data_IF_717427881792
#
_entry.id   IF_717427881792
#
_cell.length_a   1.000
_cell.length_b   1.000
_cell.length_c   1.000
_cell.angle_alpha   90.00
_cell.angle_beta   90.00
_cell.angle_gamma   90.00
#
_symmetry.space_group_name_H-M   'P 1'
#
loop_
_entity.id
_entity.type
_entity.pdbx_description
1 polymer ?
#
# COMPACT_ATOMS: atom_id res chain seq x y z
N UNK A 1 -7.53 -22.37 -29.48
CA UNK A 1 -7.70 -20.72 -29.86
C UNK A 1 -8.59 -20.75 -28.31
N UNK A 2 -7.41 -20.04 -27.41
CA UNK A 2 -8.39 -19.71 -26.32
C UNK A 2 -8.48 -18.40 -25.74
N UNK A 3 -8.87 -17.40 -25.76
CA UNK A 3 -8.75 -16.12 -25.31
C UNK A 3 -8.85 -16.21 -24.09
N UNK A 4 -7.71 -15.10 -23.63
CA UNK A 4 -7.55 -14.64 -22.69
C UNK A 4 -8.29 -13.32 -22.47
N UNK A 5 -9.71 -13.45 -21.18
CA UNK A 5 -10.37 -12.43 -20.40
C UNK A 5 -9.36 -11.72 -19.53
N UNK A 6 -8.68 -10.67 -19.62
CA UNK A 6 -8.25 -9.87 -18.68
C UNK A 6 -9.97 -8.72 -18.15
N UNK A 7 -9.85 -9.44 -16.84
CA UNK A 7 -11.22 -9.35 -16.19
C UNK A 7 -11.19 -7.97 -15.99
N UNK A 8 -11.92 -7.59 -17.06
CA UNK A 8 -12.76 -5.88 -16.85
C UNK A 8 -13.86 -6.20 -16.26
N UNK A 9 -13.88 -5.37 -14.79
CA UNK A 9 -15.25 -5.78 -13.96
C UNK A 9 -15.94 -4.30 -14.08
N UNK A 10 -16.93 -4.45 -15.31
CA UNK A 10 -18.28 -3.68 -15.66
C UNK A 10 -19.49 -4.40 -14.33
N UNK A 11 -19.49 -3.49 -13.83
CA UNK A 11 -20.81 -3.61 -12.81
C UNK A 11 -22.23 -2.73 -13.94
N UNK A 12 -22.64 -3.94 -13.96
CA UNK A 12 -23.69 -3.04 -14.77
C UNK A 12 -24.99 -3.47 -13.16
N UNK A 13 -25.23 -2.13 -13.15
CA UNK A 13 -26.30 -1.99 -11.82
C UNK A 13 -27.57 -2.09 -12.84
N UNK A 14 -28.24 -3.34 -12.57
CA UNK A 14 -30.28 -3.53 -13.20
C UNK A 14 -30.77 -2.57 -11.72
N UNK A 15 -31.21 -1.46 -12.97
CA UNK A 15 -32.56 -0.55 -12.23
C UNK A 15 -33.72 -1.57 -11.57
N UNK A 16 -34.02 -1.28 -10.18
CA UNK A 16 -35.55 -1.42 -10.09
C UNK A 16 -35.35 -0.08 -9.18
N UNK A 17 -36.86 0.50 -9.88
CA UNK A 17 -36.92 2.41 -9.27
C UNK A 17 -38.29 1.78 -7.95
N UNK A 18 -37.26 2.07 -6.71
CA UNK A 18 -38.01 2.32 -5.65
C UNK A 18 -37.68 3.85 -4.80
N UNK A 19 -38.31 4.77 -4.88
CA UNK A 19 -38.52 6.11 -4.04
C UNK A 19 -38.06 5.82 -2.76
N UNK A 20 -36.67 6.79 -2.66
CA UNK A 20 -35.97 6.95 -1.71
C UNK A 20 -35.78 8.28 -1.35
N UNK A 21 -35.55 9.27 -0.58
CA UNK A 21 -35.41 10.87 -0.37
C UNK A 21 -34.11 10.46 -0.15
N UNK A 22 -33.44 11.32 -1.02
CA UNK A 22 -31.69 11.66 -1.10
C UNK A 22 -30.95 11.95 0.10
N UNK A 23 -30.34 10.81 0.44
CA UNK A 23 -29.27 10.98 1.80
C UNK A 23 -28.57 12.11 1.39
N UNK A 24 -28.67 13.28 0.12
CA UNK A 24 -28.10 14.23 0.70
C UNK A 24 -28.17 15.51 1.16
N UNK A 25 -29.86 15.45 1.02
CA UNK A 25 -31.02 16.37 1.99
C UNK A 25 -30.51 16.11 3.25
N UNK A 26 -30.28 14.66 3.87
CA UNK A 26 -29.46 14.81 5.34
C UNK A 26 -28.52 14.89 5.69
N UNK A 27 -27.41 15.00 4.52
CA UNK A 27 -25.85 15.31 4.97
C UNK A 27 -26.05 16.91 5.27
N UNK A 28 -26.66 17.56 4.58
CA UNK A 28 -26.42 19.08 3.94
C UNK A 28 -27.10 19.99 5.15
N UNK A 29 -28.18 19.05 5.99
CA UNK A 29 -28.77 19.08 7.22
C UNK A 29 -28.14 19.42 8.13
N UNK A 30 -27.17 18.45 8.66
CA UNK A 30 -26.46 17.75 9.52
C UNK A 30 -24.75 19.05 9.84
N UNK A 31 -24.60 19.13 7.88
CA UNK A 31 -23.51 20.25 8.19
C UNK A 31 -24.13 21.79 8.40
N UNK A 32 -25.04 21.97 8.34
CA UNK A 32 -25.50 23.41 8.76
C UNK A 32 -25.95 23.60 10.27
N UNK A 33 -26.25 22.46 10.70
CA UNK A 33 -25.97 22.92 12.50
C UNK A 33 -25.02 22.68 13.05
N UNK A 34 -24.27 22.06 12.27
CA UNK A 34 -22.35 22.34 13.02
C UNK A 34 -21.76 23.73 12.97
N UNK A 35 -22.44 24.42 12.03
CA UNK A 35 -21.83 25.78 11.90
C UNK A 35 -21.87 26.68 12.78
N UNK A 36 -23.13 26.29 13.63
CA UNK A 36 -23.52 27.41 14.45
C UNK A 36 -23.23 27.44 15.96
N UNK A 37 -22.27 26.57 16.60
CA UNK A 37 -21.52 26.95 17.78
C UNK A 37 -20.30 26.81 17.89
N UNK A 38 -20.09 28.29 17.94
CA UNK A 38 -18.28 28.74 17.99
C UNK A 38 -18.63 30.09 18.31
N UNK A 39 -19.00 30.84 19.47
CA UNK A 39 -18.28 31.80 20.16
C UNK A 39 -18.06 31.55 21.84
N UNK A 40 -16.92 32.10 22.05
CA UNK A 40 -16.98 32.46 23.64
C UNK A 40 -16.61 31.13 24.37
N UNK A 41 -15.25 30.72 24.83
CA UNK A 41 -14.38 31.30 26.22
C UNK A 41 -13.15 31.24 26.41
N UNK A 42 -12.05 32.00 26.25
CA UNK A 42 -10.50 31.93 26.51
C UNK A 42 -10.60 31.60 28.33
N UNK A 43 -10.14 30.82 28.43
CA UNK A 43 -9.93 30.80 30.48
C UNK A 43 -8.27 30.09 30.12
N UNK A 44 -7.36 30.76 30.32
CA UNK A 44 -5.60 30.86 31.33
C UNK A 44 -5.88 29.32 31.89
N UNK A 45 -5.02 28.05 31.87
CA UNK A 45 -5.14 27.24 33.14
C UNK A 45 -3.54 26.47 32.57
N UNK A 46 -2.32 26.84 32.63
CA UNK A 46 -1.10 26.53 33.19
C UNK A 46 -1.03 25.23 33.79
N UNK A 47 -1.07 24.49 33.36
CA UNK A 47 -1.07 23.14 34.32
C UNK A 47 0.44 21.99 33.55
N UNK A 48 1.46 22.08 34.57
CA UNK A 48 2.50 21.37 34.98
C UNK A 48 2.61 20.15 34.80
N UNK A 49 2.34 18.96 33.60
CA UNK A 49 2.54 17.49 33.46
C UNK A 49 3.65 17.58 32.94
N UNK A 50 4.38 17.06 33.86
CA UNK A 50 5.65 16.42 34.00
C UNK A 50 5.91 14.74 32.68
N UNK A 51 6.13 15.07 31.44
CA UNK A 51 6.29 14.13 30.64
C UNK A 51 7.22 13.39 31.03
N UNK A 52 7.67 12.20 31.95
CA UNK A 52 8.84 11.37 31.67
C UNK A 52 9.00 10.51 30.07
N UNK A 53 10.36 11.48 30.20
CA UNK A 53 10.57 10.62 28.27
C UNK A 53 11.32 9.39 28.79
N UNK A 54 10.59 8.76 27.70
CA UNK A 54 10.85 7.47 27.93
C UNK A 54 11.97 7.22 27.05
N UNK A 55 13.53 5.96 27.45
CA UNK A 55 14.52 5.88 27.65
C UNK A 55 14.76 5.39 25.71
N UNK A 56 15.45 7.08 24.80
CA UNK A 56 15.57 6.73 23.57
C UNK A 56 16.44 5.38 23.55
N UNK A 57 16.41 4.11 23.07
CA UNK A 57 17.04 3.37 22.34
C UNK A 57 17.68 3.57 21.37
N UNK A 58 18.93 3.93 21.41
CA UNK A 58 19.91 3.68 20.29
C UNK A 58 19.46 2.61 19.38
N UNK A 59 18.85 3.39 18.80
CA UNK A 59 18.77 2.08 17.21
C UNK A 59 20.00 2.02 16.37
N UNK A 60 20.64 0.19 16.35
CA UNK A 60 21.37 -0.11 16.04
C UNK A 60 21.44 0.10 14.48
N UNK A 61 22.08 1.01 13.88
CA UNK A 61 21.87 1.25 12.04
C UNK A 61 22.17 -0.28 11.30
N UNK A 62 21.32 -0.67 10.94
CA UNK A 62 21.01 -1.35 10.13
C UNK A 62 21.65 -0.65 8.86
N UNK A 63 22.36 -0.85 7.93
CA UNK A 63 22.70 -0.32 6.65
C UNK A 63 21.68 -0.62 5.56
N UNK A 64 21.24 0.37 5.15
CA UNK A 64 19.75 0.63 4.06
C UNK A 64 20.27 -0.55 3.04
N UNK A 65 19.07 -1.10 2.25
CA UNK A 65 19.17 -2.11 1.45
C UNK A 65 19.89 -1.56 0.08
N UNK A 66 21.18 -2.04 0.38
CA UNK A 66 21.35 -1.28 -1.33
C UNK A 66 21.27 -2.26 -2.44
N UNK A 67 21.60 -2.35 -3.65
CA UNK A 67 21.56 -2.81 -4.52
C UNK A 67 22.45 -3.91 -4.92
N UNK A 68 23.69 -3.53 -4.39
CA UNK A 68 24.94 -4.40 -3.51
C UNK A 68 24.82 -5.22 -3.51
N UNK A 69 24.73 -5.04 -1.76
CA UNK A 69 23.70 -6.14 -1.10
C UNK A 69 22.33 -6.61 -1.24
N UNK A 70 22.00 -6.42 -2.05
CA UNK A 70 20.93 -7.27 -2.65
C UNK A 70 21.52 -8.62 -3.95
N UNK A 71 22.52 -8.41 -4.71
CA UNK A 71 23.49 -8.89 -5.52
C UNK A 71 24.36 -9.54 -4.72
N UNK A 72 24.89 -9.46 -3.85
CA UNK A 72 25.82 -9.72 -2.88
C UNK A 72 24.70 -11.27 -2.09
N UNK A 73 23.64 -10.91 -2.10
CA UNK A 73 23.00 -12.13 -1.27
C UNK A 73 23.00 -12.70 -2.04
N UNK A 74 22.08 -12.65 -3.43
CA UNK A 74 21.68 -13.50 -4.23
C UNK A 74 22.57 -14.62 -5.02
N UNK A 75 23.82 -13.96 -4.74
CA UNK A 75 24.94 -14.80 -5.31
C UNK A 75 25.49 -16.10 -4.16
N UNK A 76 25.28 -15.14 -2.65
CA UNK A 76 26.00 -16.19 -1.48
C UNK A 76 25.03 -17.18 -0.73
N UNK A 77 24.09 -17.08 -1.54
CA UNK A 77 22.98 -17.98 -0.91
C UNK A 77 22.67 -17.52 0.49
N UNK A 78 23.21 -16.46 1.31
CA UNK A 78 22.59 -15.40 2.22
C UNK A 78 21.74 -14.60 2.66
N UNK A 79 20.53 -14.98 2.39
CA UNK A 79 19.37 -14.09 1.99
C UNK A 79 18.78 -13.40 3.21
N UNK A 80 19.72 -13.85 4.38
CA UNK A 80 18.94 -13.21 5.58
C UNK A 80 18.81 -12.16 6.07
N UNK A 81 20.42 -11.21 5.56
CA UNK A 81 21.20 -10.23 6.34
C UNK A 81 20.01 -9.25 4.90
N UNK A 82 19.95 -10.13 4.04
CA UNK A 82 19.14 -8.57 2.77
C UNK A 82 17.78 -8.14 3.32
N UNK A 83 17.00 -9.68 3.39
CA UNK A 83 15.98 -9.50 4.06
C UNK A 83 15.94 -8.91 5.24
N UNK A 84 16.43 -8.69 6.26
CA UNK A 84 16.54 -8.62 7.49
C UNK A 84 16.19 -6.81 7.22
N UNK A 85 17.34 -6.41 6.50
CA UNK A 85 17.51 -4.65 6.02
C UNK A 85 16.36 -4.80 5.33
N UNK A 86 16.03 -5.47 4.21
CA UNK A 86 14.81 -4.83 3.39
C UNK A 86 13.78 -4.62 4.54
N UNK A 87 13.23 -5.23 5.14
CA UNK A 87 11.41 -5.57 5.94
C UNK A 87 11.64 -4.74 7.02
N UNK A 88 12.91 -4.11 7.63
CA UNK A 88 13.50 -3.86 8.88
C UNK A 88 11.97 -2.58 9.25
N UNK A 89 11.97 -1.71 8.12
CA UNK A 89 10.45 -0.44 8.81
C UNK A 89 9.52 -0.94 8.57
N UNK A 90 9.10 -2.07 7.86
CA UNK A 90 7.94 -2.70 7.51
C UNK A 90 7.61 -3.67 9.09
N UNK A 91 8.82 -4.21 9.40
CA UNK A 91 8.70 -5.35 10.85
C UNK A 91 9.20 -4.18 11.99
N UNK A 92 9.34 -2.88 11.85
CA UNK A 92 9.48 -2.13 13.02
C UNK A 92 8.15 -1.43 13.24
N UNK A 93 7.24 -1.20 12.42
CA UNK A 93 6.09 -0.25 12.62
C UNK A 93 5.08 -1.51 13.70
N UNK A 94 5.63 -2.81 13.84
CA UNK A 94 4.74 -3.45 14.61
C UNK A 94 5.51 -3.51 16.21
N UNK A 95 6.43 -2.96 16.29
CA UNK A 95 7.32 -3.00 17.36
C UNK A 95 7.06 -1.12 18.04
N UNK A 96 5.84 -0.50 17.36
CA UNK A 96 4.60 0.64 17.60
C UNK A 96 3.93 0.33 18.72
N UNK A 97 3.53 -1.29 18.88
CA UNK A 97 2.31 -1.48 19.52
C UNK A 97 2.89 -1.99 20.51
N UNK A 98 4.37 -2.19 21.24
CA UNK A 98 4.56 -2.70 22.62
C UNK A 98 4.19 -2.17 23.80
N UNK A 99 3.31 -3.56 24.11
CA UNK A 99 2.89 -3.24 25.67
C UNK A 99 1.37 -2.47 25.86
N UNK A 100 0.84 -2.74 24.55
CA UNK A 100 -0.47 -2.22 24.39
C UNK A 100 -1.33 -3.25 24.68
N UNK A 101 -2.23 -3.19 25.78
CA UNK A 101 -3.23 -3.59 26.64
C UNK A 101 -4.82 -3.61 25.06
N UNK A 102 -4.98 -4.82 24.91
CA UNK A 102 -6.28 -4.75 23.79
C UNK A 102 -7.13 -6.16 23.79
N UNK A 103 -8.51 -5.51 24.37
CA UNK A 103 -9.32 -6.36 25.03
C UNK A 103 -9.99 -6.96 23.46
N UNK A 104 -10.43 -8.51 23.73
CA UNK A 104 -11.55 -8.69 22.01
C UNK A 104 -12.58 -7.74 22.27
N UNK A 105 -13.49 -7.48 23.43
CA UNK A 105 -14.31 -6.78 23.06
C UNK A 105 -14.17 -5.23 22.14
N UNK A 106 -12.75 -4.32 22.86
CA UNK A 106 -12.50 -3.60 21.99
C UNK A 106 -12.37 -3.58 20.94
N UNK A 107 -11.73 -4.63 19.83
CA UNK A 107 -11.65 -5.17 18.37
C UNK A 107 -12.79 -4.99 17.84
N UNK A 108 -13.80 -6.49 18.48
CA UNK A 108 -14.99 -6.64 17.91
C UNK A 108 -15.59 -4.96 17.81
N UNK A 109 -15.60 -4.10 18.58
CA UNK A 109 -16.22 -2.47 18.53
C UNK A 109 -16.20 -2.09 17.16
N UNK A 110 -14.92 -2.09 17.21
CA UNK A 110 -13.88 -1.31 16.21
C UNK A 110 -14.31 -1.99 14.79
N UNK A 111 -14.04 -2.72 15.13
CA UNK A 111 -14.65 -3.90 13.81
C UNK A 111 -16.00 -3.77 12.82
N UNK A 112 -16.84 -3.76 13.69
CA UNK A 112 -18.66 -3.45 13.95
C UNK A 112 -18.80 -2.02 13.51
N UNK A 113 -18.67 -0.92 14.45
CA UNK A 113 -18.63 0.33 13.96
C UNK A 113 -17.75 0.77 12.48
N UNK A 114 -17.11 -0.13 12.02
CA UNK A 114 -15.89 0.58 10.81
C UNK A 114 -16.98 0.56 9.35
N UNK A 115 -18.36 0.24 9.48
CA UNK A 115 -19.05 0.06 8.11
C UNK A 115 -18.77 -0.58 7.24
N UNK A 116 -18.01 -1.43 7.56
CA UNK A 116 -17.35 -2.97 6.50
C UNK A 116 -16.22 -2.62 6.17
N UNK A 117 -15.39 -1.82 6.30
CA UNK A 117 -13.91 -1.57 5.94
C UNK A 117 -13.14 -2.28 7.02
N UNK A 118 -13.74 -3.15 8.24
CA UNK A 118 -12.53 -3.99 8.93
C UNK A 118 -12.86 -4.47 9.46
N UNK A 119 -12.53 -5.94 9.38
CA UNK A 119 -12.37 -7.57 9.79
C UNK A 119 -11.89 -8.02 11.01
N UNK A 120 -12.32 -8.02 11.82
CA UNK A 120 -11.38 -8.89 12.73
C UNK A 120 -11.48 -10.68 13.08
N UNK A 121 -10.01 -10.98 12.78
CA UNK A 121 -10.02 -12.32 13.20
C UNK A 121 -9.26 -12.83 13.98
N UNK A 122 -9.20 -14.45 14.20
CA UNK A 122 -8.46 -15.01 15.08
C UNK A 122 -7.20 -15.69 14.46
N UNK A 123 -6.16 -15.71 14.94
CA UNK A 123 -5.19 -17.20 14.88
C UNK A 123 -5.48 -17.71 16.01
N UNK A 124 -6.01 -18.98 15.99
CA UNK A 124 -6.14 -19.89 17.84
C UNK A 124 -4.93 -21.20 17.20
N UNK A 125 -4.85 -21.82 18.26
CA UNK A 125 -3.84 -23.06 18.11
C UNK A 125 -4.96 -24.22 18.60
N UNK A 126 -5.32 -25.23 18.03
CA UNK A 126 -6.25 -25.87 18.38
C UNK A 126 -5.68 -27.10 18.98
N UNK A 127 -6.17 -27.48 20.53
CA UNK A 127 -6.00 -27.89 21.37
C UNK A 127 -6.37 -29.59 20.83
N UNK A 128 -6.86 -30.01 19.76
CA UNK A 128 -7.19 -31.38 19.35
C UNK A 128 -6.65 -31.90 18.89
N UNK A 129 -6.04 -30.93 17.45
CA UNK A 129 -5.65 -31.56 16.50
C UNK A 129 -4.27 -31.03 16.27
N UNK A 130 -3.63 -31.72 16.81
CA UNK A 130 -2.28 -31.66 17.14
C UNK A 130 -1.02 -30.47 17.31
N UNK A 131 -1.81 -29.39 17.86
CA UNK A 131 -1.59 -28.06 18.20
C UNK A 131 -1.17 -27.68 16.99
N UNK A 132 -2.05 -27.59 15.68
CA UNK A 132 -2.59 -27.40 14.43
C UNK A 132 -3.28 -25.64 14.83
N UNK A 133 -2.75 -24.41 13.69
CA UNK A 133 -3.34 -23.42 13.62
C UNK A 133 -4.52 -23.27 12.22
N UNK A 134 -5.34 -21.92 13.15
CA UNK A 134 -6.90 -21.83 12.44
C UNK A 134 -6.62 -20.26 12.81
N UNK A 135 -6.86 -20.07 11.28
CA UNK A 135 -7.51 -18.37 11.25
C UNK A 135 -8.73 -18.15 10.56
N UNK A 136 -9.71 -17.59 11.97
CA UNK A 136 -10.58 -17.61 11.59
C UNK A 136 -11.56 -15.78 11.93
N UNK A 137 -12.51 -16.32 10.89
CA UNK A 137 -13.48 -14.62 11.07
C UNK A 137 -14.14 -14.25 12.42
N UNK A 138 -13.84 -13.49 13.09
CA UNK A 138 -14.75 -13.39 14.61
C UNK A 138 -15.94 -11.77 14.41
N UNK A 139 -15.64 -11.20 13.53
CA UNK A 139 -16.68 -10.01 13.68
C UNK A 139 -16.45 -9.29 12.78
N UNK A 140 -17.49 -8.18 12.31
CA UNK A 140 -16.99 -7.18 10.90
C UNK A 140 -17.05 -7.64 10.24
N UNK A 141 -16.25 -7.06 8.88
CA UNK A 141 -16.47 -7.31 7.86
C UNK A 141 -16.13 -8.61 7.67
N UNK A 142 -16.96 -9.42 6.70
CA UNK A 142 -16.13 -10.78 6.84
C UNK A 142 -15.05 -10.56 4.85
N UNK A 143 -14.20 -11.70 4.70
CA UNK A 143 -13.59 -11.49 3.42
C UNK A 143 -14.40 -10.85 2.58
N UNK A 144 -13.66 -9.75 2.44
CA UNK A 144 -13.93 -8.54 1.02
C UNK A 144 -13.12 -9.29 0.18
N UNK A 145 -13.48 -9.14 -1.46
CA UNK A 145 -12.93 -9.62 -2.65
C UNK A 145 -11.68 -9.60 -3.07
N UNK A 146 -11.46 -7.93 -1.93
CA UNK A 146 -10.08 -7.24 -2.15
C UNK A 146 -9.19 -7.99 -1.40
N UNK A 147 -9.66 -8.91 0.10
CA UNK A 147 -8.20 -9.07 0.74
C UNK A 147 -8.64 -11.03 0.48
N UNK A 148 -9.50 -11.73 -0.22
CA UNK A 148 -9.84 -12.97 -0.10
C UNK A 148 -8.59 -14.02 -0.38
N UNK A 149 -7.90 -13.33 -1.29
CA UNK A 149 -6.21 -14.02 -2.10
C UNK A 149 -5.74 -14.24 -0.38
N UNK A 150 -5.65 -13.29 0.19
CA UNK A 150 -4.61 -13.01 1.78
C UNK A 150 -5.23 -13.84 2.58
N UNK A 151 -6.58 -13.68 3.22
CA UNK A 151 -6.70 -14.77 3.75
C UNK A 151 -6.68 -16.27 3.44
N UNK A 152 -7.03 -16.57 2.14
CA UNK A 152 -6.62 -18.04 1.37
C UNK A 152 -5.24 -18.34 1.78
N UNK A 153 -3.99 -17.45 1.54
CA UNK A 153 -2.80 -17.71 1.73
C UNK A 153 -1.97 -18.01 2.95
N UNK A 154 -2.94 -17.27 3.76
CA UNK A 154 -2.70 -17.33 5.43
C UNK A 154 -3.56 -18.72 5.80
N UNK A 155 -4.68 -19.10 5.66
CA UNK A 155 -5.13 -20.66 5.96
C UNK A 155 -4.25 -21.55 5.34
N UNK A 156 -3.54 -21.12 4.33
CA UNK A 156 -2.85 -22.44 3.47
C UNK A 156 -1.44 -22.29 4.01
N UNK A 157 -0.88 -21.80 4.49
CA UNK A 157 0.12 -21.13 5.52
C UNK A 157 0.37 -21.23 7.03
N UNK A 158 -0.48 -21.27 7.45
CA UNK A 158 -0.53 -20.58 8.64
C UNK A 158 -0.01 -21.64 9.69
N UNK A 159 0.22 -22.37 9.72
CA UNK A 159 1.61 -23.43 10.85
C UNK A 159 2.82 -23.15 10.52
N UNK A 160 3.01 -22.88 8.78
CA UNK A 160 4.20 -22.13 8.79
C UNK A 160 4.32 -20.82 9.56
N UNK A 161 3.75 -20.06 9.43
CA UNK A 161 3.59 -18.62 9.67
C UNK A 161 3.92 -18.30 11.14
N UNK A 162 2.87 -19.82 11.84
CA UNK A 162 3.12 -19.42 13.18
C UNK A 162 3.73 -20.21 14.07
N UNK A 163 4.87 -20.89 13.32
CA UNK A 163 5.67 -22.29 14.08
C UNK A 163 6.56 -21.05 15.12
N UNK A 164 6.98 -19.94 14.75
CA UNK A 164 7.96 -18.78 16.08
C UNK A 164 6.97 -18.98 17.17
N UNK A 165 5.98 -18.93 17.11
CA UNK A 165 5.10 -18.28 18.23
C UNK A 165 5.13 -19.41 19.61
N UNK A 166 5.31 -18.62 20.58
CA UNK A 166 5.39 -19.51 21.88
C UNK A 166 4.88 -20.59 22.36
N UNK A 167 5.42 -21.56 23.18
CA UNK A 167 4.72 -22.74 22.75
C UNK A 167 3.12 -22.57 23.37
N UNK A 168 2.90 -22.16 24.82
CA UNK A 168 1.88 -21.63 25.33
C UNK A 168 1.01 -20.80 24.63
N UNK A 169 1.12 -19.98 23.49
CA UNK A 169 0.35 -19.16 22.53
C UNK A 169 -1.23 -20.25 22.52
N UNK A 170 -2.48 -19.55 22.93
CA UNK A 170 -3.54 -19.99 22.44
C UNK A 170 -4.30 -19.36 21.26
N UNK A 171 -4.38 -18.01 21.52
CA UNK A 171 -4.76 -17.35 20.28
C UNK A 171 -4.45 -15.69 20.34
N UNK A 172 -4.53 -14.98 19.25
CA UNK A 172 -4.48 -13.64 19.21
C UNK A 172 -5.82 -12.85 17.89
N UNK A 173 -5.33 -11.84 18.15
CA UNK A 173 -6.55 -11.16 17.11
C UNK A 173 -6.06 -9.45 16.38
N UNK A 174 -6.39 -10.11 14.90
CA UNK A 174 -6.14 -8.99 13.95
C UNK A 174 -7.23 -8.59 13.53
N UNK A 175 -7.16 -7.31 13.48
CA UNK A 175 -8.16 -6.23 12.47
C UNK A 175 -7.39 -5.97 11.17
N UNK A 176 -7.89 -6.46 10.00
CA UNK A 176 -7.43 -6.33 9.01
C UNK A 176 -8.39 -5.86 8.21
N UNK A 177 -7.80 -4.56 7.46
CA UNK A 177 -8.09 -3.93 6.75
C UNK A 177 -8.70 -4.40 5.59
N UNK A 178 -9.82 -3.87 4.95
CA UNK A 178 -10.27 -4.59 3.54
C UNK A 178 -10.40 -3.23 2.32
N UNK A 179 -9.79 -2.24 2.87
CA UNK A 179 -9.78 -1.32 2.04
C UNK A 179 -8.15 -0.59 1.35
N UNK A 180 -7.99 0.12 0.34
CA UNK A 180 -6.59 0.58 -0.02
C UNK A 180 -5.98 1.39 1.14
N UNK A 181 -7.17 2.48 1.52
CA UNK A 181 -6.65 3.92 2.49
C UNK A 181 -6.53 2.73 3.73
N UNK A 182 -5.20 3.79 4.10
CA UNK A 182 -5.09 3.11 6.19
C UNK A 182 -6.15 4.24 6.48
N UNK A 183 -6.30 2.98 8.12
CA UNK A 183 -7.27 2.99 9.08
C UNK A 183 -7.14 3.01 10.01
N UNK A 184 -5.79 3.88 10.45
CA UNK A 184 -5.11 4.08 12.07
C UNK A 184 -4.35 5.13 12.10
N UNK A 185 -5.25 6.49 12.18
CA UNK A 185 -4.08 7.48 12.84
C UNK A 185 -3.07 7.77 13.70
N UNK A 186 -2.02 7.88 13.28
CA UNK A 186 -0.88 7.66 14.49
C UNK A 186 -0.74 9.36 14.92
N UNK A 187 -0.58 9.56 15.91
CA UNK A 187 -0.31 11.07 16.75
C UNK A 187 0.49 11.93 16.34
N UNK A 188 1.49 11.31 15.98
CA UNK A 188 2.40 12.21 15.40
C UNK A 188 2.21 12.85 14.15
N UNK A 189 0.70 12.79 13.56
CA UNK A 189 1.07 12.90 12.14
C UNK A 189 0.77 14.67 12.04
N UNK A 190 1.87 15.33 11.49
CA UNK A 190 1.91 16.90 11.53
C UNK A 190 1.37 17.39 10.73
N UNK A 191 1.06 16.72 9.63
CA UNK A 191 0.59 17.75 8.12
C UNK A 191 -0.39 17.02 7.79
N UNK A 192 -1.10 16.55 8.09
CA UNK A 192 -2.91 16.16 7.73
C UNK A 192 -3.37 16.50 6.39
N UNK A 193 -3.38 18.15 6.68
CA UNK A 193 -3.92 19.10 5.61
C UNK A 193 -2.84 19.00 4.06
N UNK A 194 -2.06 19.03 4.37
CA UNK A 194 -0.82 18.81 3.56
C UNK A 194 -0.93 17.64 2.48
N UNK A 195 -1.21 16.83 3.58
CA UNK A 195 -1.08 15.46 2.77
C UNK A 195 -2.43 15.55 1.71
N UNK A 196 -3.33 15.56 2.25
CA UNK A 196 -4.83 15.80 1.73
C UNK A 196 -4.97 16.40 0.33
N UNK A 197 -3.82 17.66 0.10
CA UNK A 197 -4.34 18.23 -1.03
C UNK A 197 -2.81 17.88 -2.13
N UNK A 198 -2.08 16.50 -1.08
CA UNK A 198 -1.34 15.44 -2.41
C UNK A 198 -1.89 14.77 -2.55
N UNK A 199 -3.08 13.82 -1.63
CA UNK A 199 -3.68 12.91 -2.06
C UNK A 199 -5.37 12.71 -1.15
N UNK A 200 -6.24 12.91 -1.65
CA UNK A 200 -7.34 13.11 -1.37
C UNK A 200 -7.82 12.07 -0.45
N UNK A 201 -7.06 10.95 -1.08
CA UNK A 201 -7.51 9.95 -0.14
C UNK A 201 -6.70 9.44 1.46
N UNK A 202 -6.01 10.10 1.48
CA UNK A 202 -5.58 10.81 2.53
C UNK A 202 -6.47 11.12 4.14
N UNK A 203 -7.16 10.17 4.55
CA UNK A 203 -7.69 10.39 5.25
C UNK A 203 -7.42 9.86 6.88
N UNK A 204 -8.31 10.34 7.86
CA UNK A 204 -7.60 9.91 9.38
C UNK A 204 -8.32 8.97 9.89
N UNK A 205 -9.06 7.44 9.08
CA UNK A 205 -9.03 6.16 9.49
C UNK A 205 -10.21 6.08 9.79
N UNK A 206 -11.06 5.00 11.03
CA UNK A 206 -11.79 4.54 11.20
C UNK A 206 -11.52 4.63 13.08
N UNK A 207 -10.04 4.24 13.46
CA UNK A 207 -9.29 3.93 14.48
C UNK A 207 -8.49 5.35 14.81
N UNK A 208 -8.97 5.84 16.16
CA UNK A 208 -8.17 7.07 16.41
C UNK A 208 -7.01 6.74 16.91
N UNK A 209 -5.83 7.62 17.52
CA UNK A 209 -4.79 7.34 18.34
C UNK A 209 -5.19 6.49 19.43
N UNK A 210 -6.38 7.35 20.13
CA UNK A 210 -7.26 6.98 21.69
C UNK A 210 -7.18 5.59 22.32
N UNK A 211 -7.58 4.93 20.45
CA UNK A 211 -8.07 3.48 20.35
C UNK A 211 -6.76 2.25 20.81
N UNK A 212 -6.09 2.80 20.20
CA UNK A 212 -4.76 2.41 20.94
C UNK A 212 -4.62 0.29 20.15
N UNK A 213 -5.49 0.43 18.93
CA UNK A 213 -6.08 -0.92 18.20
C UNK A 213 -4.60 -0.59 16.91
N UNK A 214 -3.89 -1.82 17.24
CA UNK A 214 -3.58 -2.32 15.62
C UNK A 214 -3.98 -2.84 14.67
N UNK A 215 -4.18 -1.99 13.80
CA UNK A 215 -4.70 -2.52 12.14
C UNK A 215 -3.70 -2.83 11.40
N UNK A 216 -4.10 -3.80 10.51
CA UNK A 216 -3.19 -4.27 9.40
C UNK A 216 -3.81 -3.79 8.04
N UNK A 217 -2.58 -3.12 6.94
CA UNK A 217 -3.26 -2.73 6.24
C UNK A 217 -2.44 -2.67 4.97
N UNK A 218 -3.27 -2.89 4.12
CA UNK A 218 -2.10 -2.66 2.54
C UNK A 218 -1.36 -1.75 2.27
N UNK A 219 -1.80 -0.32 2.63
CA UNK A 219 -0.85 0.88 3.27
C UNK A 219 -1.25 2.07 3.70
N UNK A 220 0.04 2.59 4.08
CA UNK A 220 -0.39 3.81 4.72
C UNK A 220 0.66 4.75 4.25
N UNK A 221 0.54 6.46 4.76
CA UNK A 221 1.26 7.22 4.96
C UNK A 221 2.42 7.10 5.86
N UNK A 222 3.61 7.09 5.55
CA UNK A 222 4.47 7.08 6.81
C UNK A 222 4.75 8.36 7.80
N UNK A 223 4.54 8.26 8.61
CA UNK A 223 4.80 9.17 10.00
C UNK A 223 3.44 9.65 10.39
N UNK A 224 2.41 9.09 9.09
CA UNK A 224 0.71 9.83 9.69
C UNK A 224 -0.33 8.59 10.05
N UNK A 225 0.34 7.30 9.28
CA UNK A 225 -0.47 6.63 10.45
C UNK A 225 0.05 4.99 10.72
N UNK A 226 -0.35 4.22 11.60
CA UNK A 226 0.49 3.49 12.64
C UNK A 226 -0.05 2.20 12.03
N UNK A 227 -0.33 1.70 11.07
CA UNK A 227 -1.30 0.64 10.20
C UNK A 227 0.14 -0.13 10.11
N UNK A 228 -0.39 -1.65 10.40
CA UNK A 228 1.10 -2.35 10.09
C UNK A 228 0.74 -3.06 8.88
N UNK A 229 1.75 -2.63 8.19
CA UNK A 229 1.40 -3.24 6.77
C UNK A 229 1.85 -4.76 6.58
N UNK A 230 0.69 -5.18 5.22
CA UNK A 230 1.04 -6.57 4.81
C UNK A 230 1.02 -6.61 3.39
N UNK A 231 1.25 -7.75 2.69
CA UNK A 231 1.14 -7.68 1.31
C UNK A 231 0.02 -7.70 0.82
N UNK A 232 0.41 -6.54 -0.52
CA UNK A 232 -0.90 -6.66 -1.25
C UNK A 232 -1.99 -7.99 -1.63
N UNK A 233 -3.26 -7.84 -1.64
CA UNK A 233 -4.22 -8.90 -2.34
C UNK A 233 -3.38 -9.71 -3.30
N UNK A 234 -3.25 -8.59 -4.55
CA UNK A 234 -3.46 -9.06 -5.54
C UNK A 234 -1.65 -9.43 -6.07
N UNK A 235 -0.81 -9.86 -4.82
CA UNK A 235 0.34 -9.80 -4.60
C UNK A 235 -0.02 -11.66 -4.77
N UNK A 236 -1.25 -12.24 -3.99
CA UNK A 236 -1.35 -14.06 -3.60
C UNK A 236 -1.62 -14.08 -4.83
N UNK A 237 -2.80 -13.67 -5.87
CA UNK A 237 -3.13 -14.42 -7.12
C UNK A 237 -1.95 -14.45 -8.14
N UNK A 238 -1.16 -13.40 -8.13
CA UNK A 238 0.22 -13.45 -8.90
C UNK A 238 1.28 -14.89 -8.28
N UNK A 239 1.39 -14.81 -6.94
CA UNK A 239 2.23 -16.15 -6.87
C UNK A 239 1.24 -17.47 -7.20
N UNK A 240 0.33 -17.49 -7.31
CA UNK A 240 -0.61 -18.53 -7.88
C UNK A 240 -0.68 -18.30 -9.05
N UNK A 241 -0.71 -17.73 -10.77
CA UNK A 241 -0.68 -17.04 -11.68
C UNK A 241 1.12 -17.71 -12.08
N UNK A 242 1.71 -16.98 -11.31
CA UNK A 242 3.08 -17.67 -11.62
C UNK A 242 3.59 -19.03 -12.00
N UNK A 243 3.10 -19.70 -10.68
CA UNK A 243 3.40 -21.21 -11.45
C UNK A 243 2.70 -21.92 -12.30
N UNK A 244 2.28 -20.79 -13.39
CA UNK A 244 1.50 -21.17 -14.48
C UNK A 244 1.85 -20.36 -15.76
N UNK A 245 2.26 -19.24 -15.73
CA UNK A 245 2.68 -18.52 -16.76
C UNK A 245 4.32 -18.33 -16.91
N UNK A 246 4.86 -18.75 -18.58
CA UNK A 246 5.80 -18.17 -18.75
C UNK A 246 6.30 -17.16 -19.19
N UNK A 247 7.34 -16.19 -18.36
CA UNK A 247 7.99 -15.09 -18.86
C UNK A 247 7.57 -14.41 -20.31
N UNK A 248 7.11 -13.92 -20.58
CA UNK A 248 7.32 -13.55 -22.16
C UNK A 248 8.25 -12.25 -21.96
N UNK A 249 9.54 -12.78 -23.04
CA UNK A 249 10.77 -12.13 -23.01
C UNK A 249 10.39 -10.56 -23.10
N UNK A 250 11.22 -9.64 -22.56
CA UNK A 250 10.75 -8.49 -22.83
C UNK A 250 11.97 -7.94 -24.00
N UNK A 251 11.35 -7.08 -24.90
CA UNK A 251 12.87 -6.77 -26.08
C UNK A 251 14.49 -6.51 -24.94
N UNK A 252 15.55 -6.38 -25.76
CA UNK A 252 16.62 -5.70 -25.06
C UNK A 252 16.12 -4.85 -24.74
N UNK A 253 17.21 -4.09 -24.09
CA UNK A 253 16.79 -2.75 -23.19
C UNK A 253 17.32 -2.00 -24.95
N UNK A 254 18.56 -2.05 -25.23
CA UNK A 254 19.35 -0.98 -26.53
C UNK A 254 18.34 -1.28 -27.81
N UNK A 255 17.96 -2.23 -27.67
CA UNK A 255 16.77 -2.13 -28.86
C UNK A 255 14.70 -1.50 -28.65
N UNK A 256 14.69 -0.83 -27.21
CA UNK A 256 13.79 -0.39 -27.00
C UNK A 256 13.95 1.02 -28.16
N UNK A 257 12.98 1.51 -28.66
CA UNK A 257 12.54 3.10 -29.10
C UNK A 257 12.51 3.82 -28.63
N UNK A 258 11.88 3.90 -27.42
CA UNK A 258 11.23 5.13 -26.52
C UNK A 258 11.81 5.46 -25.27
N UNK A 259 12.10 6.30 -25.46
CA UNK A 259 12.91 7.27 -24.28
C UNK A 259 12.38 7.88 -23.52
N UNK A 260 11.07 7.74 -23.64
CA UNK A 260 10.03 8.76 -22.56
C UNK A 260 9.55 8.16 -21.60
N UNK A 261 9.18 8.58 -20.64
CA UNK A 261 8.83 8.34 -19.28
C UNK A 261 7.32 8.08 -19.87
N UNK A 262 6.65 6.89 -19.79
CA UNK A 262 5.41 6.33 -19.99
C UNK A 262 4.54 6.02 -18.89
N UNK A 263 2.86 6.33 -19.06
CA UNK A 263 2.05 6.29 -18.08
C UNK A 263 0.68 6.21 -18.62
N UNK A 264 -0.12 5.20 -18.46
CA UNK A 264 -1.48 5.13 -18.55
C UNK A 264 -2.29 4.84 -17.34
N UNK A 265 -3.22 5.01 -17.12
CA UNK A 265 -3.88 4.83 -16.06
C UNK A 265 -4.91 4.82 -16.00
N UNK A 266 -6.46 4.28 -15.17
CA UNK A 266 -7.43 5.62 -14.86
C UNK A 266 -8.00 6.53 -13.97
N UNK A 267 -8.72 6.92 -14.09
CA UNK A 267 -8.22 8.12 -12.65
C UNK A 267 -9.22 7.84 -11.22
N UNK A 268 -8.00 6.70 -10.77
CA UNK A 268 -8.50 5.96 -9.51
C UNK A 268 -7.79 7.09 -8.46
N UNK A 269 -8.52 6.64 -7.53
CA UNK A 269 -8.10 8.19 -6.26
C UNK A 269 -9.23 9.42 -6.76
N UNK A 270 -9.74 9.70 -5.29
CA UNK A 270 -10.63 10.58 -5.43
C UNK A 270 -10.23 11.85 -5.74
N UNK A 271 -11.45 13.10 -6.07
CA UNK A 271 -11.15 14.22 -6.72
C UNK A 271 -11.15 14.34 -7.69
N UNK A 272 -11.45 15.46 -8.00
CA UNK A 272 -11.86 16.16 -8.98
C UNK A 272 -10.22 16.14 -9.86
N UNK A 273 -10.06 17.16 -11.26
CA UNK A 273 -9.22 17.79 -12.11
C UNK A 273 -8.00 17.91 -11.65
N UNK A 274 -7.94 18.62 -10.28
CA UNK A 274 -7.12 19.71 -9.98
C UNK A 274 -6.73 18.82 -8.38
N UNK A 275 -7.31 18.15 -7.94
CA UNK A 275 -7.43 17.57 -6.20
C UNK A 275 -6.66 16.02 -6.64
N UNK A 276 -7.32 15.52 -7.47
CA UNK A 276 -6.79 13.77 -8.02
C UNK A 276 -5.31 13.65 -8.51
N UNK A 277 -4.46 12.83 -7.67
CA UNK A 277 -3.05 12.82 -7.92
C UNK A 277 -2.85 12.43 -9.26
N UNK A 278 -3.62 11.65 -10.06
CA UNK A 278 -3.19 11.08 -11.04
C UNK A 278 -3.32 12.08 -12.05
N UNK A 279 -4.50 13.01 -12.25
CA UNK A 279 -5.22 14.15 -13.23
C UNK A 279 -4.27 15.13 -13.14
N UNK A 280 -3.53 15.57 -11.37
CA UNK A 280 -2.71 16.72 -11.46
C UNK A 280 -1.55 16.64 -11.92
N UNK A 281 -0.58 15.44 -11.21
CA UNK A 281 0.32 14.89 -11.96
C UNK A 281 0.26 14.88 -13.53
N UNK A 282 -0.37 14.08 -14.20
CA UNK A 282 0.11 14.46 -15.81
C UNK A 282 -0.50 15.50 -16.39
N UNK A 283 -1.57 16.57 -15.52
CA UNK A 283 -1.48 17.93 -16.33
C UNK A 283 -0.43 18.78 -16.25
N UNK A 284 0.56 18.41 -15.36
CA UNK A 284 2.10 18.89 -15.27
C UNK A 284 3.10 18.63 -16.47
N UNK A 285 2.28 17.18 -16.96
CA UNK A 285 3.86 16.35 -17.75
C UNK A 285 2.68 16.12 -19.21
N UNK A 286 1.45 16.57 -19.68
CA UNK A 286 1.12 15.89 -20.90
C UNK A 286 1.79 16.49 -22.23
N UNK A 287 2.03 17.39 -22.04
CA UNK A 287 2.82 19.30 -22.82
C UNK A 287 4.05 18.56 -22.93
N UNK A 288 4.82 17.76 -21.72
CA UNK A 288 6.22 18.31 -21.41
C UNK A 288 7.11 17.14 -22.20
N UNK A 289 7.93 17.68 -23.21
CA UNK A 289 8.88 16.40 -24.59
C UNK A 289 9.63 15.61 -23.27
N UNK A 290 9.22 14.57 -23.93
CA UNK A 290 9.67 13.34 -22.88
C UNK A 290 9.11 12.31 -21.93
N UNK A 291 7.55 12.92 -21.83
CA UNK A 291 6.72 12.03 -21.04
C UNK A 291 5.35 11.65 -22.33
N UNK A 292 5.20 10.08 -22.53
CA UNK A 292 3.99 9.98 -22.76
C UNK A 292 2.88 9.40 -21.75
N UNK A 293 2.28 10.61 -21.26
CA UNK A 293 1.50 10.21 -20.06
C UNK A 293 0.23 10.22 -20.80
N UNK A 294 -0.82 9.49 -19.58
CA UNK A 294 -2.41 9.82 -20.20
C UNK A 294 -3.55 9.03 -19.22
N UNK A 295 -4.70 9.72 -19.24
CA UNK A 295 -5.92 8.70 -18.83
C UNK A 295 -6.27 7.56 -19.56
N UNK A 296 -6.61 6.69 -19.01
CA UNK A 296 -7.76 5.57 -20.12
C UNK A 296 -9.47 5.53 -19.56
N UNK A 297 -9.56 5.85 -18.56
CA UNK A 297 -10.88 5.24 -17.97
C UNK A 297 -11.18 6.80 -16.63
N UNK A 298 -12.20 7.08 -17.11
CA UNK A 298 -12.90 7.58 -15.93
C UNK A 298 -13.54 7.33 -14.75
N UNK A 299 -13.33 6.70 -13.42
CA UNK A 299 -14.11 5.65 -12.68
C UNK A 299 -13.52 7.15 -11.16
N UNK A 300 -14.89 6.30 -10.22
CA UNK A 300 -14.89 7.02 -9.12
C UNK A 300 -15.49 8.18 -8.89
N UNK A 301 -16.43 8.50 -10.10
CA UNK A 301 -16.78 10.26 -9.89
C UNK A 301 -16.47 10.80 -11.01
N UNK A 302 -15.25 10.77 -11.24
CA UNK A 302 -14.63 11.36 -12.10
C UNK A 302 -15.34 11.57 -13.37
N UNK A 303 -15.22 12.95 -13.74
CA UNK A 303 -16.24 12.98 -15.16
C UNK A 303 -14.51 13.56 -16.23
N UNK A 304 -15.02 12.72 -17.21
CA UNK A 304 -13.54 13.27 -18.61
C UNK A 304 -13.82 14.44 -18.74
N UNK A 305 -15.05 15.48 -18.71
CA UNK A 305 -14.84 16.73 -19.10
C UNK A 305 -14.36 17.54 -18.61
N UNK A 306 -13.73 17.29 -16.89
CA UNK A 306 -13.24 18.28 -16.48
C UNK A 306 -11.72 18.08 -16.94
N UNK A 307 -11.14 17.24 -17.56
CA UNK A 307 -10.14 17.53 -18.03
C UNK A 307 -9.67 16.42 -19.17
N UNK A 308 -10.42 17.02 -20.36
CA UNK A 308 -10.46 16.24 -21.57
C UNK A 308 -9.34 15.66 -22.40
N UNK A 309 -8.27 16.57 -22.56
CA UNK A 309 -6.91 16.77 -23.01
C UNK A 309 -5.83 15.60 -21.97
N UNK A 310 -6.24 15.39 -20.89
CA UNK A 310 -5.56 14.29 -20.15
C UNK A 310 -5.85 12.73 -20.30
N UNK A 311 -7.06 12.19 -21.47
CA UNK A 311 -7.31 11.19 -21.78
C UNK A 311 -6.42 10.45 -23.04
N UNK A 312 -6.00 9.54 -22.96
CA UNK A 312 -5.55 8.51 -23.64
C UNK A 312 -6.11 7.63 -24.45
N UNK A 313 -5.29 6.81 -25.40
CA UNK A 313 -6.25 5.39 -25.67
C UNK A 313 -5.14 4.49 -24.78
N UNK A 314 -5.68 3.29 -24.38
CA UNK A 314 -5.11 2.40 -23.22
C UNK A 314 -3.93 1.32 -24.10
N UNK A 315 -3.25 1.16 -23.09
CA UNK A 315 -1.66 0.73 -24.12
C UNK A 315 -2.04 -1.13 -23.35
N UNK A 316 -1.63 -1.50 -24.24
CA UNK A 316 -1.49 -3.15 -23.96
C UNK A 316 -0.28 -3.48 -23.18
N UNK A 317 -0.03 -4.60 -22.36
CA UNK A 317 0.99 -4.85 -22.36
C UNK A 317 2.52 -5.12 -23.16
N UNK A 318 2.68 -5.31 -24.42
CA UNK A 318 3.43 -5.62 -25.28
C UNK A 318 4.12 -4.04 -25.63
N UNK A 319 3.07 -3.10 -25.63
CA UNK A 319 3.07 -1.80 -25.64
C UNK A 319 4.40 -1.13 -24.47
N UNK A 320 3.62 -0.86 -23.91
CA UNK A 320 4.43 -0.81 -22.01
C UNK A 320 6.08 -1.93 -22.15
N UNK A 321 6.25 -2.34 -22.81
CA UNK A 321 7.60 -3.07 -23.29
C UNK A 321 8.43 -2.11 -24.32
N UNK A 322 8.12 -1.56 -25.22
CA UNK A 322 8.83 -0.69 -25.73
C UNK A 322 9.44 0.57 -25.17
N UNK A 323 8.92 1.03 -23.82
CA UNK A 323 9.61 2.13 -22.72
C UNK A 323 10.39 1.37 -22.10
N UNK A 324 11.85 2.57 -21.86
CA UNK A 324 12.68 2.65 -21.13
C UNK A 324 12.53 2.76 -19.53
N UNK A 325 11.44 3.28 -19.76
CA UNK A 325 10.96 4.44 -18.64
C UNK A 325 9.16 4.40 -18.27
N UNK A 326 9.11 3.79 -17.39
CA UNK A 326 7.68 3.70 -16.96
C UNK A 326 7.12 4.15 -15.12
N UNK A 327 6.18 5.02 -15.39
CA UNK A 327 6.00 5.53 -13.84
C UNK A 327 4.90 5.04 -13.42
N UNK A 328 4.93 5.08 -11.79
CA UNK A 328 3.77 4.37 -11.25
C UNK A 328 3.17 5.35 -10.19
N UNK A 329 1.95 5.91 -10.08
CA UNK A 329 1.38 7.26 -9.69
C UNK A 329 0.24 6.17 -8.75
N UNK A 330 0.16 7.01 -7.69
CA UNK A 330 -0.88 6.20 -6.64
C UNK A 330 -2.10 6.22 -7.18
N UNK A 331 -3.55 5.04 -6.97
CA UNK A 331 -4.66 5.43 -7.34
C UNK A 331 -5.36 5.57 -6.14
N UNK A 332 -6.38 4.69 -5.80
CA UNK A 332 -6.89 5.00 -4.52
C UNK A 332 -5.50 4.92 -3.50
N UNK A 333 -4.45 4.22 -3.04
CA UNK A 333 -3.53 3.93 -2.14
C UNK A 333 -2.36 3.51 -3.42
N UNK A 334 -1.67 2.43 -2.77
CA UNK A 334 0.04 2.14 -3.90
C UNK A 334 -0.86 1.26 -4.57
N UNK A 335 0.04 1.39 -6.08
CA UNK A 335 -0.35 0.40 -6.90
C UNK A 335 0.31 -0.68 -7.43
N UNK A 336 -0.05 -1.91 -6.56
CA UNK A 336 0.86 -3.20 -6.85
C UNK A 336 0.69 -3.62 -7.83
N UNK A 337 -0.33 -4.13 -9.04
CA UNK A 337 -0.27 -4.29 -10.65
C UNK A 337 0.53 -3.67 -11.16
N UNK A 338 0.72 -2.31 -11.17
CA UNK A 338 1.74 -1.24 -12.11
C UNK A 338 3.22 -1.86 -11.62
N UNK A 339 3.50 -1.73 -10.65
CA UNK A 339 4.76 -1.90 -10.11
C UNK A 339 4.96 -3.42 -10.85
N UNK A 340 4.08 -4.71 -11.06
CA UNK A 340 4.38 -5.74 -11.17
C UNK A 340 4.40 -5.39 -12.81
N UNK A 341 3.67 -4.90 -13.17
CA UNK A 341 3.91 -4.39 -14.93
C UNK A 341 5.18 -3.76 -15.37
N UNK A 342 5.71 -2.83 -14.55
CA UNK A 342 6.96 -2.24 -14.65
C UNK A 342 8.14 -3.43 -14.80
N UNK A 343 8.24 -4.25 -13.55
CA UNK A 343 9.28 -5.03 -13.48
C UNK A 343 9.21 -6.33 -14.57
N UNK A 344 7.79 -6.31 -15.10
CA UNK A 344 8.23 -7.17 -16.27
C UNK A 344 8.30 -6.67 -17.42
N UNK A 345 8.56 -5.63 -17.33
CA UNK A 345 8.60 -4.90 -18.45
C UNK A 345 10.24 -4.33 -18.44
N UNK A 346 11.21 -4.83 -17.80
CA UNK A 346 12.14 -4.62 -17.24
C UNK A 346 12.16 -3.33 -17.42
N UNK A 347 11.39 -2.36 -17.25
CA UNK A 347 11.46 -0.73 -17.25
C UNK A 347 12.34 -0.04 -15.79
N UNK A 348 12.33 1.12 -16.10
CA UNK A 348 12.69 1.95 -14.39
C UNK A 348 11.55 2.17 -14.08
N UNK A 349 11.47 1.62 -12.62
CA UNK A 349 10.18 2.44 -12.07
C UNK A 349 10.70 4.03 -11.55
N UNK A 350 9.34 4.93 -12.28
CA UNK A 350 9.56 6.62 -11.74
C UNK A 350 8.25 6.68 -11.03
N UNK A 351 8.53 6.71 -9.82
CA UNK A 351 7.33 6.86 -9.09
C UNK A 351 6.60 8.03 -8.43
N UNK A 352 5.49 8.75 -8.32
CA UNK A 352 4.87 9.38 -8.11
C UNK A 352 3.76 9.01 -6.64
N UNK A 353 4.22 9.24 -5.75
CA UNK A 353 3.55 8.21 -4.28
C UNK A 353 3.36 9.15 -2.91
N UNK A 354 2.33 9.42 -2.71
CA UNK A 354 2.15 9.51 -1.39
C UNK A 354 2.09 8.10 -0.03
N UNK A 355 1.76 7.44 -0.86
CA UNK A 355 1.50 5.78 0.20
C UNK A 355 2.70 5.39 0.25
N UNK A 356 3.01 4.35 0.88
CA UNK A 356 3.68 3.21 1.02
C UNK A 356 2.93 2.10 1.08
N UNK A 357 3.44 1.11 0.94
CA UNK A 357 3.25 -0.78 1.20
C UNK A 357 4.69 -1.17 2.37
N UNK A 358 4.50 -2.82 2.40
CA UNK A 358 5.20 -3.29 2.64
C UNK A 358 6.43 -3.59 2.26
N UNK A 359 6.42 -3.11 0.66
CA UNK A 359 7.66 -3.83 0.02
C UNK A 359 8.31 -2.13 -0.19
N UNK A 360 7.52 -0.93 0.07
CA UNK A 360 8.25 0.47 -0.74
C UNK A 360 9.17 0.91 0.50
N UNK A 361 9.41 0.75 0.96
CA UNK A 361 10.57 1.14 2.27
C UNK A 361 11.80 -0.03 1.75
N UNK A 362 12.13 -0.90 1.41
CA UNK A 362 12.98 -1.33 1.07
C UNK A 362 13.47 -0.84 -0.64
N UNK A 363 12.20 -0.68 -1.40
CA UNK A 363 12.61 -0.18 -2.65
C UNK A 363 13.51 1.28 -2.76
N UNK A 364 14.48 1.43 -2.54
CA UNK A 364 15.12 2.75 -2.48
C UNK A 364 15.11 3.45 -3.94
N UNK A 365 15.56 4.65 -3.56
CA UNK A 365 15.65 5.56 -4.70
C UNK A 365 17.14 5.79 -5.09
N UNK A 366 17.06 5.78 -6.31
CA UNK A 366 18.00 5.18 -7.36
C UNK A 366 18.99 3.93 -7.28
N UNK A 367 18.31 2.98 -6.73
CA UNK A 367 18.70 1.33 -6.16
C UNK A 367 17.95 0.96 -7.16
N UNK A 368 16.31 0.93 -6.85
CA UNK A 368 15.62 0.03 -7.61
C UNK A 368 14.29 0.90 -8.28
N UNK A 369 14.15 2.31 -8.47
CA UNK A 369 13.40 3.31 -8.80
C UNK A 369 13.98 4.71 -8.42
N UNK A 370 13.04 5.62 -9.56
CA UNK A 370 13.58 6.61 -9.46
C UNK A 370 11.99 7.64 -8.52
N UNK A 371 12.44 8.81 -7.64
CA UNK A 371 11.44 9.22 -7.34
C UNK A 371 11.16 10.94 -7.60
N UNK A 372 9.96 11.09 -7.63
CA UNK A 372 9.19 12.27 -8.50
C UNK A 372 8.63 12.83 -7.37
N UNK A 373 8.74 14.05 -6.96
CA UNK A 373 8.03 15.01 -5.52
C UNK A 373 6.65 14.92 -5.89
N UNK A 374 5.58 14.39 -5.39
CA UNK A 374 4.02 15.10 -6.03
C UNK A 374 3.66 16.04 -5.60
N UNK A 375 4.16 17.36 -4.55
CA UNK A 375 4.58 18.49 -4.37
C UNK A 375 5.01 19.17 -5.32
N UNK A 376 5.69 18.69 -6.27
CA UNK A 376 6.90 19.91 -7.23
C UNK A 376 6.66 18.87 -8.31
N UNK A 377 6.09 18.18 -9.28
CA UNK A 377 6.06 17.03 -10.16
C UNK A 377 6.60 17.85 -11.44
N UNK A 378 6.54 18.66 -11.86
CA UNK A 378 7.42 18.94 -13.23
C UNK A 378 8.72 19.26 -13.00
N UNK A 379 8.94 20.17 -12.00
CA UNK A 379 10.42 20.41 -11.85
C UNK A 379 11.20 19.14 -11.38
N UNK A 380 11.11 18.01 -10.37
CA UNK A 380 11.26 17.26 -9.91
C UNK A 380 11.38 15.78 -11.07
N UNK A 381 10.04 16.11 -12.02
CA UNK A 381 10.05 15.08 -13.02
C UNK A 381 11.42 15.21 -14.26
N UNK A 382 11.63 17.03 -14.82
CA UNK A 382 12.39 17.07 -15.63
C UNK A 382 14.00 16.76 -15.38
N UNK A 383 14.11 16.86 -13.51
CA UNK A 383 15.60 16.28 -13.14
C UNK A 383 15.67 14.46 -13.44
N UNK A 384 14.84 14.43 -12.71
CA UNK A 384 15.06 12.51 -12.69
C UNK A 384 15.03 12.21 -14.12
N UNK A 385 14.40 12.73 -15.05
CA UNK A 385 14.01 12.50 -16.77
C UNK A 385 15.80 13.09 -16.99
N UNK A 386 16.63 13.93 -16.71
CA UNK A 386 17.49 14.16 -17.24
C UNK A 386 18.84 13.08 -16.30
N UNK A 387 18.58 13.27 -14.98
CA UNK A 387 19.74 11.62 -14.87
C UNK A 387 19.37 10.39 -15.04
N UNK A 388 18.31 10.17 -15.62
CA UNK A 388 17.65 8.28 -16.43
C UNK A 388 18.48 8.68 -17.90
N UNK A 389 18.98 9.49 -18.50
CA UNK A 389 19.32 10.38 -19.62
C UNK A 389 21.08 10.43 -20.12
N UNK A 390 21.12 10.42 -18.65
CA UNK A 390 22.78 11.16 -18.71
C UNK A 390 23.61 10.03 -18.65
N UNK A 391 23.04 8.78 -17.89
CA UNK A 391 23.19 7.30 -17.48
C UNK A 391 22.31 6.66 -17.72
N UNK A 392 22.42 6.19 -19.27
CA UNK A 392 21.30 5.02 -19.60
C UNK A 392 21.99 3.72 -19.27
N UNK A 393 22.60 3.29 -19.02
CA UNK A 393 24.09 2.25 -18.42
C UNK A 393 23.43 2.09 -17.28
N UNK A 394 23.31 2.87 -16.23
CA UNK A 394 22.70 2.50 -14.79
C UNK A 394 21.31 2.33 -14.71
N UNK A 395 21.01 3.50 -15.63
CA UNK A 395 19.51 3.20 -15.93
C UNK A 395 18.91 1.78 -16.32
N UNK A 396 19.72 1.51 -17.10
CA UNK A 396 19.28 -0.71 -17.68
C UNK A 396 19.33 -1.13 -16.09
N UNK A 397 20.61 -0.92 -15.29
CA UNK A 397 21.36 -2.15 -14.44
C UNK A 397 20.10 -1.39 -13.15
N UNK A 398 19.45 -0.30 -12.40
CA UNK A 398 18.43 -0.53 -11.83
C UNK A 398 17.21 -1.02 -12.57
N UNK A 399 17.07 -0.96 -13.60
CA UNK A 399 15.44 -1.74 -14.55
C UNK A 399 15.96 -2.98 -13.76
N UNK A 400 16.86 -3.63 -14.25
CA UNK A 400 16.74 -4.99 -13.97
C UNK A 400 17.34 -5.51 -12.65
N UNK A 401 17.61 -4.55 -11.54
CA UNK A 401 17.72 -4.89 -10.08
C UNK A 401 16.11 -4.64 -9.78
N UNK A 402 15.41 -3.83 -10.26
CA UNK A 402 14.26 -3.68 -9.86
C UNK A 402 13.46 -5.26 -10.36
N UNK A 403 13.50 -5.66 -11.31
CA UNK A 403 12.83 -6.97 -12.01
C UNK A 403 13.47 -8.49 -11.25
N UNK A 404 14.87 -8.37 -11.16
CA UNK A 404 15.27 -9.55 -10.28
C UNK A 404 14.61 -9.36 -8.61
N UNK A 405 14.38 -8.12 -7.97
CA UNK A 405 14.35 -7.84 -6.77
C UNK A 405 12.48 -8.30 -6.38
N UNK A 406 11.56 -7.61 -7.51
CA UNK A 406 10.32 -8.38 -7.71
C UNK A 406 9.93 -9.44 -7.91
N UNK A 407 11.25 -10.48 -8.61
CA UNK A 407 10.86 -11.77 -8.49
C UNK A 407 11.49 -13.13 -7.12
N UNK A 408 12.51 -12.15 -6.61
CA UNK A 408 12.89 -12.93 -5.20
C UNK A 408 11.28 -12.32 -4.67
N UNK A 409 10.88 -11.24 -4.19
CA UNK A 409 9.76 -11.08 -3.33
C UNK A 409 8.50 -11.85 -3.52
N UNK A 410 8.33 -12.69 -5.32
CA UNK A 410 7.10 -13.16 -5.80
C UNK A 410 7.28 -14.78 -5.02
N UNK A 411 8.56 -14.38 -4.25
CA UNK A 411 8.39 -16.37 -3.78
C UNK A 411 7.72 -16.51 -2.30
N UNK A 412 7.25 -17.69 -2.47
CA UNK A 412 6.57 -17.99 -1.02
C UNK A 412 7.48 -17.71 0.27
N UNK A 413 8.52 -18.48 0.23
CA UNK A 413 9.17 -18.32 1.17
C UNK A 413 9.96 -17.40 1.95
N UNK A 414 9.82 -15.87 0.80
CA UNK A 414 9.64 -14.89 1.49
C UNK A 414 8.71 -14.15 2.09
N UNK A 415 7.58 -14.06 1.50
CA UNK A 415 6.38 -13.78 1.85
C UNK A 415 6.05 -14.78 3.47
N UNK A 416 5.94 -16.04 3.63
CA UNK A 416 6.06 -16.87 4.52
C UNK A 416 6.69 -16.15 6.01
N UNK A 417 7.94 -16.25 5.26
CA UNK A 417 9.11 -15.23 6.31
C UNK A 417 8.77 -13.98 7.07
N UNK A 418 8.13 -12.87 5.59
CA UNK A 418 7.55 -11.68 6.54
C UNK A 418 6.50 -12.10 7.21
N UNK A 419 5.46 -12.31 6.60
CA UNK A 419 4.30 -13.01 7.68
C UNK A 419 4.55 -13.67 9.00
N UNK A 420 5.10 -14.32 9.07
CA UNK A 420 6.04 -15.25 10.30
C UNK A 420 6.56 -14.12 11.18
N UNK A 421 7.41 -13.43 10.90
CA UNK A 421 8.43 -12.73 11.95
C UNK A 421 7.10 -11.23 11.79
N UNK A 422 6.56 -10.91 11.56
CA UNK A 422 5.27 -9.80 11.52
C UNK A 422 4.38 -10.44 12.74
N UNK A 423 3.92 -11.97 12.33
CA UNK A 423 3.26 -12.23 13.36
C UNK A 423 3.84 -12.41 15.03
N UNK A 424 4.96 -13.39 14.63
CA UNK A 424 5.45 -13.44 15.81
C UNK A 424 5.99 -11.99 16.53
N UNK A 425 6.37 -11.13 16.09
CA UNK A 425 6.45 -9.64 16.37
C UNK A 425 5.39 -9.19 17.52
N UNK A 426 4.09 -9.14 16.57
CA UNK A 426 2.94 -8.73 16.82
C UNK A 426 2.17 -9.71 18.42
N UNK A 427 2.14 -10.78 18.50
CA UNK A 427 1.99 -11.51 19.36
C UNK A 427 2.85 -11.18 20.88
N UNK A 428 4.18 -11.21 20.41
CA UNK A 428 4.94 -10.25 21.73
C UNK A 428 4.59 -8.80 21.81
N UNK A 429 4.60 -8.17 21.14
CA UNK A 429 3.99 -6.88 21.16
C UNK A 429 3.43 -6.50 22.02
N UNK A 430 1.83 -6.94 21.31
CA UNK A 430 0.42 -6.31 22.22
C UNK A 430 -0.09 -7.75 23.04
N UNK A 431 -0.92 -7.22 24.12
CA UNK A 431 -1.13 -8.25 25.15
C UNK A 431 -2.78 -8.34 25.10
N UNK A 432 -3.20 -9.08 24.71
CA UNK A 432 -4.45 -9.19 24.62
C UNK A 432 -5.44 -9.70 26.22
N UNK A 433 -6.14 -8.83 27.07
CA UNK A 433 -7.03 -8.99 27.61
C UNK A 433 -8.17 -9.39 27.30
N UNK A 434 -9.00 -10.33 28.57
CA UNK A 434 -10.10 -10.17 28.62
C UNK A 434 -11.60 -9.39 28.99
#
# INVERSE_FOLDING_TARGET
>A
MRVCFVSLCFYIFSRKTSSKVSSRDAFEKRLSELGNRGDAREADDEDNLSHSAAPKRKSAHNPAPTRACFEESMRSNSSTDFFDAFFHKALADVDEFQGFNVSKATLASIASRSGGKIGLYALQKHAIDDGKFGWNHVAGASEFWSTRDFHTYIREHVNEIAKNLPEDFKEAYFLINNYDEPQSMGVHCVDIDRLRKLHPNVGEGIVSPGDQAPVWSMSKVRGCHMDILFPFPDYFSHLRERKRSRDTPASPWSERPNDDIAFRGSTTGFGDATSNLRARALSALIDEPGFDVGLTVPIQGFQKSWAPHLFKNTMKAEDFRKFKFLMDIDGNAHSFNRQLLIAQSKAVMVRVNVFTDWIADGVMDEEFCYTIDPSDVLRSARAVRRTLLDDLERAEHVANAYHRLTRWLLRDEIVVRYLRDAFTRYVSSVRFVE
#
